data_IF_343909047355
#
_entry.id   IF_343909047355
#
_cell.length_a   1.000
_cell.length_b   1.000
_cell.length_c   1.000
_cell.angle_alpha   90.00
_cell.angle_beta   90.00
_cell.angle_gamma   90.00
#
_symmetry.space_group_name_H-M   'P 1'
#
loop_
_entity.id
_entity.type
_entity.pdbx_description
1 polymer ?
#
# COMPACT_ATOMS: atom_id res chain seq x y z
N UNK A 1 32.70 -14.75 -7.88
CA UNK A 1 31.44 -15.93 -7.20
C UNK A 1 31.16 -16.86 -8.18
N UNK A 2 31.19 -18.34 -7.28
CA UNK A 2 30.86 -19.26 -7.75
C UNK A 2 29.73 -19.94 -8.60
N UNK A 3 29.36 -20.92 -9.37
CA UNK A 3 28.35 -21.21 -9.83
C UNK A 3 26.97 -21.32 -8.79
N UNK A 4 27.37 -21.90 -7.76
CA UNK A 4 27.13 -22.26 -6.53
C UNK A 4 26.24 -21.16 -5.77
N UNK A 5 26.36 -20.13 -6.40
CA UNK A 5 26.43 -18.60 -5.23
C UNK A 5 25.26 -17.40 -5.97
N UNK A 6 25.55 -17.94 -7.19
CA UNK A 6 24.67 -17.75 -8.51
C UNK A 6 23.25 -18.45 -8.17
N UNK A 7 23.25 -19.96 -8.33
CA UNK A 7 22.23 -20.36 -8.31
C UNK A 7 21.24 -20.15 -6.99
N UNK A 8 21.73 -19.90 -5.77
CA UNK A 8 21.13 -19.78 -4.55
C UNK A 8 21.20 -18.18 -4.58
N UNK A 9 21.33 -17.41 -4.92
CA UNK A 9 21.43 -15.86 -5.21
C UNK A 9 19.51 -16.37 -5.86
N UNK A 10 19.68 -16.71 -7.10
CA UNK A 10 18.42 -17.14 -8.15
C UNK A 10 17.20 -17.68 -7.31
N UNK A 11 17.61 -18.66 -6.92
CA UNK A 11 16.45 -19.31 -6.01
C UNK A 11 15.91 -18.55 -4.86
N UNK A 12 16.33 -17.76 -3.91
CA UNK A 12 15.80 -16.70 -3.64
C UNK A 12 15.30 -15.48 -4.00
N UNK A 13 15.83 -14.95 -5.19
CA UNK A 13 14.85 -14.04 -5.75
C UNK A 13 13.34 -14.96 -6.05
N UNK A 14 13.07 -15.96 -6.91
CA UNK A 14 12.29 -16.70 -7.43
C UNK A 14 11.33 -16.81 -6.24
N UNK A 15 11.99 -17.25 -4.84
CA UNK A 15 11.12 -17.61 -3.96
C UNK A 15 10.37 -16.32 -3.05
N UNK A 16 11.37 -14.98 -3.26
CA UNK A 16 11.06 -13.44 -3.08
C UNK A 16 9.62 -13.32 -3.58
N UNK A 17 9.60 -13.69 -5.30
CA UNK A 17 8.88 -13.15 -6.16
C UNK A 17 7.97 -14.18 -5.94
N UNK A 18 7.43 -14.96 -5.57
CA UNK A 18 6.16 -15.60 -5.40
C UNK A 18 5.37 -15.94 -4.27
N UNK A 19 6.47 -15.22 -3.36
CA UNK A 19 5.59 -14.84 -2.06
C UNK A 19 4.89 -13.37 -2.62
N UNK A 20 5.85 -12.50 -3.16
CA UNK A 20 4.98 -11.04 -3.56
C UNK A 20 3.62 -11.38 -4.49
N UNK A 21 3.63 -12.22 -5.03
CA UNK A 21 2.80 -12.49 -6.16
C UNK A 21 1.50 -12.99 -5.49
N UNK A 22 1.66 -14.07 -4.50
CA UNK A 22 0.59 -14.46 -3.62
C UNK A 22 0.08 -13.46 -2.93
N UNK A 23 0.91 -12.72 -2.08
CA UNK A 23 0.55 -11.32 -0.96
C UNK A 23 -0.87 -10.67 -2.07
N UNK A 24 -0.05 -10.19 -3.24
CA UNK A 24 -0.87 -9.40 -4.10
C UNK A 24 -2.11 -9.92 -4.72
N UNK A 25 -2.35 -11.50 -5.00
CA UNK A 25 -3.36 -12.23 -5.02
C UNK A 25 -4.68 -12.16 -3.83
N UNK A 26 -3.93 -12.06 -2.99
CA UNK A 26 -4.73 -12.09 -1.48
C UNK A 26 -5.51 -11.24 -1.48
N UNK A 27 -4.45 -10.01 -1.72
CA UNK A 27 -5.01 -8.59 -1.86
C UNK A 27 -6.00 -7.79 -2.94
N UNK A 28 -5.64 -8.76 -4.40
CA UNK A 28 -7.06 -8.92 -4.97
C UNK A 28 -7.82 -9.42 -4.20
N UNK A 29 -8.18 -10.62 -3.81
CA UNK A 29 -9.39 -11.27 -3.12
C UNK A 29 -10.09 -10.24 -2.24
N UNK A 30 -9.30 -9.57 -1.10
CA UNK A 30 -10.00 -8.48 -0.30
C UNK A 30 -10.36 -8.05 -1.20
N UNK A 31 -9.88 -6.93 -2.14
CA UNK A 31 -10.38 -6.02 -2.97
C UNK A 31 -11.81 -6.06 -3.57
N UNK A 32 -11.87 -7.61 -4.00
CA UNK A 32 -12.88 -8.13 -4.76
C UNK A 32 -14.08 -7.90 -3.83
N UNK A 33 -14.45 -7.56 -2.64
CA UNK A 33 -15.53 -7.98 -1.73
C UNK A 33 -15.92 -6.27 -1.64
N UNK A 34 -17.04 -6.01 -1.46
CA UNK A 34 -17.44 -4.68 -0.76
C UNK A 34 -17.15 -4.22 0.36
N UNK A 35 -17.18 -5.13 1.55
CA UNK A 35 -16.80 -5.11 2.88
C UNK A 35 -14.98 -4.68 2.66
N UNK A 36 -13.85 -5.67 2.18
CA UNK A 36 -12.64 -5.56 2.30
C UNK A 36 -11.75 -4.18 1.72
N UNK A 37 -12.83 -3.56 0.65
CA UNK A 37 -12.98 -1.99 0.13
C UNK A 37 -13.05 -1.02 1.28
N UNK A 38 -14.46 -1.15 2.13
CA UNK A 38 -14.55 -0.33 3.09
C UNK A 38 -13.58 -0.51 4.02
N UNK A 39 -13.00 -1.77 4.49
CA UNK A 39 -11.92 -2.00 5.47
C UNK A 39 -10.46 -0.84 4.59
N UNK A 40 -9.84 -1.45 3.75
CA UNK A 40 -9.26 -0.78 3.11
C UNK A 40 -9.17 0.70 2.66
N UNK A 41 -10.34 1.37 2.79
CA UNK A 41 -10.55 2.76 2.88
C UNK A 41 -10.70 3.46 4.80
N UNK A 42 -10.87 2.78 5.31
CA UNK A 42 -10.65 3.09 6.59
C UNK A 42 -9.02 3.20 7.21
N UNK A 43 -8.35 1.52 6.81
CA UNK A 43 -6.76 1.86 6.69
C UNK A 43 -6.25 3.44 5.77
N UNK A 44 -6.50 3.47 5.10
CA UNK A 44 -6.05 4.79 4.37
C UNK A 44 -6.13 5.82 4.83
N UNK A 45 -7.61 6.29 5.27
CA UNK A 45 -7.95 7.46 5.97
C UNK A 45 -7.34 7.43 7.19
N UNK A 46 -6.86 6.49 8.15
CA UNK A 46 -6.66 6.32 9.46
C UNK A 46 -5.13 6.57 9.23
N UNK A 47 -4.61 6.32 8.05
CA UNK A 47 -3.23 6.77 7.94
C UNK A 47 -2.69 7.90 7.16
N UNK A 48 -4.01 8.75 6.75
CA UNK A 48 -3.93 10.01 6.60
C UNK A 48 -3.48 10.08 4.95
N UNK A 49 -3.55 9.00 4.38
CA UNK A 49 -2.80 8.83 2.82
C UNK A 49 -2.97 9.98 2.09
N UNK A 50 -4.10 10.37 1.77
CA UNK A 50 -4.71 11.46 1.07
C UNK A 50 -4.90 12.71 1.52
N UNK A 51 -4.67 13.44 2.98
CA UNK A 51 -4.61 14.28 4.12
C UNK A 51 -3.80 14.91 3.50
N UNK A 52 -3.81 16.15 3.91
CA UNK A 52 -2.82 17.59 4.00
C UNK A 52 -2.19 16.96 5.98
N UNK A 53 -1.08 17.03 5.64
CA UNK A 53 -0.18 16.89 7.23
C UNK A 53 -0.58 18.27 7.64
N UNK A 54 -1.06 19.16 8.41
CA UNK A 54 -1.18 19.74 9.56
C UNK A 54 -0.79 19.61 10.88
N UNK A 55 -0.18 20.89 11.16
CA UNK A 55 0.87 20.71 12.68
C UNK A 55 1.69 21.69 12.75
N UNK A 56 1.19 22.27 14.42
CA UNK A 56 1.85 23.26 15.24
C UNK A 56 2.92 23.22 15.42
N UNK A 57 4.01 22.04 15.66
CA UNK A 57 5.07 21.85 15.76
C UNK A 57 4.94 20.29 15.39
N UNK A 58 6.37 20.60 15.32
CA UNK A 58 7.62 19.36 14.21
C UNK A 58 7.41 17.93 14.87
N UNK A 59 7.07 17.57 16.11
CA UNK A 59 6.63 16.00 16.88
C UNK A 59 5.48 15.87 15.93
N UNK A 60 4.12 16.44 16.17
CA UNK A 60 3.07 15.85 15.61
C UNK A 60 3.09 15.87 13.91
N UNK A 61 3.70 16.62 13.39
CA UNK A 61 4.16 16.52 11.97
C UNK A 61 5.13 15.71 11.56
N UNK A 62 6.32 15.25 12.60
CA UNK A 62 6.88 14.00 12.24
C UNK A 62 5.88 12.48 12.41
N UNK A 63 5.55 12.57 13.11
CA UNK A 63 4.05 11.41 13.82
C UNK A 63 3.24 11.06 12.24
N UNK A 64 2.58 12.77 11.79
CA UNK A 64 1.64 12.34 10.38
C UNK A 64 2.29 11.63 9.45
N UNK A 65 3.84 12.07 9.16
CA UNK A 65 4.29 11.73 8.39
C UNK A 65 4.68 10.44 8.46
N UNK A 66 4.92 9.80 9.89
CA UNK A 66 5.32 8.50 9.48
C UNK A 66 4.41 7.57 9.67
N UNK A 67 3.26 7.70 9.63
CA UNK A 67 1.93 7.28 9.44
C UNK A 67 1.08 7.66 8.34
N UNK A 68 1.53 8.42 7.54
CA UNK A 68 1.46 8.63 5.88
C UNK A 68 2.14 7.79 5.18
N UNK A 69 3.79 7.60 5.89
CA UNK A 69 4.60 6.92 4.99
C UNK A 69 3.95 5.09 4.75
N UNK A 70 3.39 4.61 5.86
CA UNK A 70 3.18 3.83 6.41
C UNK A 70 1.77 3.44 5.19
N UNK A 71 0.75 4.97 5.37
CA UNK A 71 -0.73 3.99 4.13
C UNK A 71 0.11 3.77 2.52
N UNK A 72 0.96 4.76 2.44
CA UNK A 72 1.46 5.18 1.41
C UNK A 72 2.08 3.93 0.94
N UNK A 73 2.78 2.96 1.99
CA UNK A 73 3.23 1.70 1.22
C UNK A 73 1.90 0.92 1.11
N UNK A 74 0.70 0.76 1.69
CA UNK A 74 -0.52 -0.04 1.71
C UNK A 74 -1.09 0.79 -0.21
N UNK A 75 -1.11 1.83 -0.15
CA UNK A 75 -2.03 2.51 -1.16
C UNK A 75 -1.24 1.73 -2.37
N UNK A 76 0.47 1.99 -2.30
CA UNK A 76 1.38 1.04 -3.60
C UNK A 76 1.22 -0.11 -3.73
N UNK A 77 1.14 -0.74 -2.68
CA UNK A 77 0.08 -2.58 -2.99
C UNK A 77 -0.89 -2.83 -4.12
N UNK A 78 -2.01 -1.63 -3.34
CA UNK A 78 -3.49 -1.55 -3.65
C UNK A 78 -3.65 -1.26 -5.19
N UNK A 79 -2.47 -0.04 -5.70
CA UNK A 79 -2.23 0.10 -6.88
C UNK A 79 -1.52 -0.61 -7.88
N UNK A 80 -0.70 -1.91 -7.18
CA UNK A 80 -0.34 -3.02 -7.80
C UNK A 80 -1.04 -4.04 -8.20
N UNK A 81 -1.74 -4.05 -7.21
CA UNK A 81 -3.39 -5.27 -7.22
C UNK A 81 -3.88 -4.98 -8.28
N UNK A 82 -4.43 -3.77 -8.16
CA UNK A 82 -5.25 -3.22 -8.81
C UNK A 82 -5.35 -1.53 -8.84
N UNK A 83 -5.09 -1.07 -10.34
CA UNK A 83 -4.49 0.33 -10.37
C UNK A 83 -5.30 1.44 -10.72
N UNK A 84 -7.01 0.86 -11.94
CA UNK A 84 -7.80 1.56 -11.70
C UNK A 84 -8.69 1.61 -10.24
N UNK A 85 -8.72 0.54 -9.51
CA UNK A 85 -9.80 1.03 -8.36
C UNK A 85 -8.53 1.67 -7.37
N UNK A 86 -7.62 2.20 -7.48
CA UNK A 86 -6.91 2.67 -6.44
C UNK A 86 -7.00 3.88 -6.73
N UNK A 87 -6.97 4.49 -8.50
CA UNK A 87 -7.18 5.86 -8.67
C UNK A 87 -8.27 6.18 -8.35
N UNK A 88 -10.02 5.05 -8.12
CA UNK A 88 -11.22 5.39 -8.03
C UNK A 88 -11.30 5.90 -6.23
N UNK A 89 -10.26 5.57 -5.71
CA UNK A 89 -10.00 5.90 -4.04
C UNK A 89 -9.69 6.94 -3.99
N UNK A 90 -8.33 7.51 -4.68
CA UNK A 90 -8.01 8.74 -4.78
C UNK A 90 -9.14 9.77 -5.37
N UNK A 91 -9.93 9.63 -6.20
CA UNK A 91 -10.86 10.60 -6.87
C UNK A 91 -12.05 10.79 -6.24
N UNK A 92 -12.36 9.63 -5.13
CA UNK A 92 -13.84 9.32 -4.30
C UNK A 92 -13.20 10.20 -2.68
N UNK A 93 -11.54 10.31 -2.61
CA UNK A 93 -11.43 11.08 -1.38
C UNK A 93 -11.53 12.45 -2.03
N UNK A 94 -11.28 12.82 -2.96
CA UNK A 94 -11.01 14.36 -3.72
C UNK A 94 -12.42 14.62 -3.43
N UNK A 95 -13.32 14.27 -4.09
CA UNK A 95 -14.54 14.28 -4.28
C UNK A 95 -15.23 14.70 -2.96
N UNK A 96 -14.96 14.43 -1.79
CA UNK A 96 -15.35 14.20 -0.13
C UNK A 96 -14.87 15.33 0.62
N UNK A 97 -14.15 16.07 0.13
CA UNK A 97 -12.84 16.82 0.37
C UNK A 97 -12.79 18.20 -0.16
N UNK A 98 -12.98 18.34 -1.05
CA UNK A 98 -12.71 19.20 -2.14
C UNK A 98 -14.55 20.07 -2.32
#
# INVERSE_FOLDING_TARGET
MSQHEFDKRRAKQDAAKSKKDQRLDDLRQVLSTAPGRRWINGMLEFHGVFQDIQGTNNVDIYKALGKKAAGLRIYGEIAEADGELAQKMFIEFLRRNV
#
